data_IF_590569339118
#
_entry.id   IF_590569339118
#
_cell.length_a   1.000
_cell.length_b   1.000
_cell.length_c   1.000
_cell.angle_alpha   90.00
_cell.angle_beta   90.00
_cell.angle_gamma   90.00
#
_symmetry.space_group_name_H-M   'P 1'
#
loop_
_entity.id
_entity.type
_entity.pdbx_description
1 polymer ?
#
# COMPACT_ATOMS: atom_id res chain seq x y z
N UNK A 1 -19.47 -0.44 -12.88
CA UNK A 1 -19.41 0.42 -11.97
C UNK A 1 -19.05 -0.50 -10.58
N UNK A 2 -18.09 -1.18 -10.37
CA UNK A 2 -17.47 -1.97 -9.24
C UNK A 2 -16.16 -1.34 -8.99
N UNK A 3 -16.01 -0.25 -8.28
CA UNK A 3 -14.79 0.88 -8.25
C UNK A 3 -14.64 1.16 -6.59
N UNK A 4 -15.77 0.52 -5.75
CA UNK A 4 -15.21 0.59 -4.48
C UNK A 4 -14.70 -0.52 -3.77
N UNK A 5 -13.38 -0.62 -3.71
CA UNK A 5 -12.93 -1.88 -2.96
C UNK A 5 -12.05 -1.55 -1.59
N UNK A 6 -12.25 -1.95 -0.84
CA UNK A 6 -11.59 -2.11 0.44
C UNK A 6 -10.68 -2.88 1.28
N UNK A 7 -9.69 -2.21 1.82
CA UNK A 7 -8.84 -3.33 2.42
C UNK A 7 -9.10 -3.94 3.60
N UNK A 8 -9.71 -5.09 3.93
CA UNK A 8 -9.98 -5.82 5.48
C UNK A 8 -9.09 -6.84 5.46
N UNK A 9 -9.04 -7.00 7.32
CA UNK A 9 -8.27 -8.16 7.56
C UNK A 9 -8.41 -9.29 8.02
N UNK A 10 -8.22 -10.36 7.74
CA UNK A 10 -7.90 -11.47 8.26
C UNK A 10 -7.30 -12.21 8.87
N UNK A 11 -7.67 -12.68 10.13
CA UNK A 11 -6.76 -13.57 11.52
C UNK A 11 -6.48 -15.23 11.13
N UNK A 12 -4.98 -15.14 10.86
CA UNK A 12 -4.58 -16.78 10.64
C UNK A 12 -3.88 -16.78 11.73
N UNK A 13 -3.79 -18.89 11.41
CA UNK A 13 -3.05 -19.08 12.53
C UNK A 13 -1.32 -18.59 12.45
N UNK A 14 -0.88 -18.31 13.58
CA UNK A 14 0.80 -18.13 13.49
C UNK A 14 1.61 -18.55 12.17
N UNK A 15 2.31 -18.09 11.55
CA UNK A 15 3.20 -19.30 10.68
C UNK A 15 2.61 -19.73 9.42
N UNK A 16 0.71 -19.43 9.07
CA UNK A 16 0.26 -19.51 8.09
C UNK A 16 0.01 -18.74 7.17
N UNK A 17 0.14 -17.53 7.37
CA UNK A 17 0.18 -16.09 6.90
C UNK A 17 0.76 -16.12 5.18
N UNK A 18 1.68 -16.92 4.39
CA UNK A 18 2.11 -17.42 3.30
C UNK A 18 1.19 -18.51 2.84
N UNK A 19 0.94 -19.42 3.58
CA UNK A 19 -0.21 -20.13 3.12
C UNK A 19 -1.56 -19.87 2.72
N UNK A 20 -2.20 -18.89 3.71
CA UNK A 20 -3.50 -18.14 3.92
C UNK A 20 -3.33 -17.57 2.37
N UNK A 21 -2.17 -16.63 1.48
CA UNK A 21 -2.13 -15.56 1.01
C UNK A 21 -2.84 -16.63 -0.26
N UNK A 22 -1.30 -17.39 -0.68
CA UNK A 22 -1.32 -18.70 -1.56
C UNK A 22 -2.62 -19.18 -1.92
N UNK A 23 -3.45 -19.60 -0.68
CA UNK A 23 -4.69 -20.51 -0.87
C UNK A 23 -5.64 -19.85 -1.11
N UNK A 24 -5.63 -17.87 -0.96
CA UNK A 24 -6.59 -17.40 -1.67
C UNK A 24 -6.20 -17.06 -2.95
N UNK A 25 -5.16 -16.73 -3.15
CA UNK A 25 -5.02 -16.54 -4.55
C UNK A 25 -5.48 -17.97 -5.93
N UNK A 26 -4.88 -19.41 -4.99
CA UNK A 26 -5.42 -19.98 -5.81
C UNK A 26 -7.09 -20.30 -6.16
N UNK A 27 -8.29 -19.93 -4.76
CA UNK A 27 -9.08 -19.91 -5.13
C UNK A 27 -9.81 -18.67 -5.85
N UNK A 28 -9.33 -17.44 -6.19
CA UNK A 28 -9.59 -16.49 -6.64
C UNK A 28 -9.24 -17.21 -8.46
N UNK A 29 -8.44 -17.67 -8.65
CA UNK A 29 -7.73 -18.51 -10.28
C UNK A 29 -9.20 -19.66 -10.30
N UNK A 30 -9.17 -20.61 -9.53
CA UNK A 30 -10.21 -21.61 -9.54
C UNK A 30 -11.57 -21.21 -9.67
N UNK A 31 -11.98 -20.00 -9.08
CA UNK A 31 -13.84 -19.49 -9.06
C UNK A 31 -13.64 -18.60 -9.82
N UNK A 32 -12.40 -17.94 -10.68
CA UNK A 32 -12.32 -16.91 -11.05
C UNK A 32 -13.17 -15.40 -10.64
N UNK A 33 -12.75 -15.46 -9.25
CA UNK A 33 -13.16 -14.29 -8.45
C UNK A 33 -11.91 -12.45 -8.60
N UNK A 34 -11.52 -12.75 -10.02
CA UNK A 34 -10.75 -11.32 -9.91
C UNK A 34 -11.48 -10.03 -9.81
N UNK A 35 -12.40 -10.06 -9.67
CA UNK A 35 -13.64 -9.24 -9.76
C UNK A 35 -14.15 -8.41 -8.30
N UNK A 36 -14.11 -9.68 -7.26
CA UNK A 36 -13.85 -9.73 -5.87
C UNK A 36 -13.41 -9.90 -4.84
N UNK A 37 -11.97 -10.63 -5.45
CA UNK A 37 -11.03 -10.87 -4.52
C UNK A 37 -9.72 -9.54 -5.46
N UNK A 38 -9.28 -8.57 -5.20
CA UNK A 38 -8.68 -7.73 -6.30
C UNK A 38 -7.34 -7.58 -5.77
N UNK A 39 -6.95 -7.98 -3.97
CA UNK A 39 -5.56 -8.16 -3.80
C UNK A 39 -5.19 -9.53 -2.42
N UNK A 40 -4.31 -9.74 -2.62
CA UNK A 40 -4.21 -10.26 -0.86
C UNK A 40 -2.44 -9.61 -0.54
N UNK A 41 -2.30 -9.23 0.63
CA UNK A 41 -1.15 -9.02 0.84
C UNK A 41 -0.69 -9.48 2.52
N UNK A 42 0.30 -9.35 2.54
CA UNK A 42 1.11 -9.68 4.42
C UNK A 42 1.71 -8.11 4.42
N UNK A 43 1.32 -7.87 5.33
CA UNK A 43 2.11 -6.81 5.67
C UNK A 43 3.61 -7.00 6.13
N UNK A 44 4.55 -6.03 5.55
CA UNK A 44 6.19 -6.85 6.10
C UNK A 44 6.65 -5.26 6.40
N UNK A 45 7.20 -4.86 7.01
CA UNK A 45 8.18 -3.77 7.23
C UNK A 45 9.83 -3.93 6.80
N UNK A 46 10.24 -3.34 6.36
CA UNK A 46 11.67 -3.43 6.28
C UNK A 46 12.40 -3.07 7.51
N UNK A 47 12.99 -4.18 8.28
CA UNK A 47 14.15 -3.31 9.65
C UNK A 47 15.58 -3.62 8.97
N UNK A 48 16.00 -2.85 9.47
CA UNK A 48 17.73 -2.96 9.29
C UNK A 48 18.76 -3.39 10.72
N UNK A 49 18.80 -4.82 10.37
CA UNK A 49 19.12 -5.72 11.41
C UNK A 49 20.85 -5.46 10.74
N UNK A 50 21.47 -5.72 12.32
CA UNK A 50 23.55 -5.91 12.04
C UNK A 50 23.39 -6.91 12.72
N UNK A 51 23.65 -8.17 11.35
CA UNK A 51 24.53 -9.42 11.71
C UNK A 51 25.88 -9.36 11.28
N UNK A 52 26.83 -10.00 11.87
CA UNK A 52 28.12 -10.20 11.78
C UNK A 52 29.00 -8.98 11.41
N UNK A 53 29.19 -7.70 12.02
CA UNK A 53 29.31 -6.33 11.23
C UNK A 53 28.80 -5.80 10.18
N UNK A 54 28.13 -6.57 9.43
CA UNK A 54 27.56 -6.28 8.37
C UNK A 54 25.88 -5.69 8.36
N UNK A 55 25.35 -4.75 7.77
CA UNK A 55 24.00 -4.25 8.15
C UNK A 55 22.82 -4.97 6.80
N UNK A 56 22.05 -5.72 6.99
CA UNK A 56 21.40 -6.83 6.42
C UNK A 56 19.76 -5.89 6.75
N UNK A 57 19.13 -5.79 5.31
CA UNK A 57 17.73 -5.79 5.41
C UNK A 57 17.08 -6.76 6.03
N UNK A 58 16.44 -6.60 6.59
CA UNK A 58 15.57 -7.83 6.76
C UNK A 58 14.16 -7.69 6.78
N UNK A 59 13.01 -8.33 6.13
CA UNK A 59 11.86 -8.20 5.81
C UNK A 59 11.10 -8.70 7.13
N UNK A 60 10.17 -8.36 8.03
CA UNK A 60 9.67 -8.53 8.97
C UNK A 60 7.84 -8.56 8.80
N UNK A 61 7.48 -9.26 9.47
CA UNK A 61 5.85 -9.50 9.22
C UNK A 61 5.45 -8.41 10.74
N UNK A 62 4.85 -7.38 10.44
CA UNK A 62 4.32 -6.33 11.43
C UNK A 62 3.51 -6.82 12.14
N UNK A 63 2.35 -7.48 11.63
CA UNK A 63 1.32 -8.40 12.54
C UNK A 63 1.34 -9.66 11.98
N UNK A 64 2.01 -10.45 12.91
CA UNK A 64 2.04 -11.73 12.71
C UNK A 64 0.51 -12.62 13.28
N UNK A 65 0.17 -13.49 12.25
CA UNK A 65 -1.17 -14.04 12.18
C UNK A 65 -2.09 -13.09 11.86
N UNK A 66 -1.62 -11.83 10.82
CA UNK A 66 -2.96 -11.09 9.96
C UNK A 66 -2.65 -10.86 8.50
N UNK A 67 -3.64 -11.23 7.87
CA UNK A 67 -3.32 -11.17 6.24
C UNK A 67 -4.19 -9.75 6.04
N UNK A 68 -3.81 -9.16 4.72
CA UNK A 68 -5.24 -7.99 4.65
C UNK A 68 -5.52 -8.43 3.30
N UNK A 69 -6.85 -8.44 2.83
CA UNK A 69 -7.15 -8.87 1.56
C UNK A 69 -7.98 -7.14 0.93
N UNK A 70 -8.17 -7.09 -0.21
CA UNK A 70 -8.52 -6.04 -0.95
C UNK A 70 -9.93 -7.04 -1.43
N UNK A 71 -10.78 -6.28 -1.30
CA UNK A 71 -12.28 -7.20 -1.63
C UNK A 71 -13.13 -5.79 -2.40
N UNK A 72 -13.89 -6.32 -3.15
CA UNK A 72 -15.20 -5.22 -3.82
C UNK A 72 -15.96 -5.64 -2.65
N UNK A 73 -16.79 -4.51 -2.99
CA UNK A 73 -17.85 -4.32 -2.02
C UNK A 73 -19.27 -3.85 -2.55
N UNK A 74 -20.13 -4.78 -2.38
CA UNK A 74 -21.62 -3.69 -2.58
C UNK A 74 -22.31 -3.22 -1.70
N UNK A 75 -23.57 -2.60 -1.87
CA UNK A 75 -23.92 -1.48 -1.28
C UNK A 75 -25.15 -1.97 -0.75
N UNK A 76 -25.78 -2.30 0.23
CA UNK A 76 -27.34 -2.73 1.13
C UNK A 76 -27.76 -1.62 0.97
N UNK A 77 -29.35 -2.19 1.13
CA UNK A 77 -30.29 -1.09 0.93
C UNK A 77 -30.18 -0.14 1.71
N UNK A 78 -29.52 -0.01 3.30
CA UNK A 78 -29.16 1.06 3.73
C UNK A 78 -27.87 2.17 2.81
N UNK A 79 -27.25 1.63 1.60
CA UNK A 79 -26.32 2.10 1.30
C UNK A 79 -24.88 2.14 2.25
N UNK A 80 -24.91 0.54 2.76
CA UNK A 80 -23.78 0.42 3.80
C UNK A 80 -23.07 -0.37 2.20
N UNK A 81 -21.51 -0.12 2.60
CA UNK A 81 -20.45 -0.97 2.27
C UNK A 81 -20.93 -2.48 2.61
N UNK A 82 -20.67 -3.52 1.89
CA UNK A 82 -20.56 -4.97 2.25
C UNK A 82 -19.95 -6.03 1.62
N UNK A 83 -19.40 -6.66 2.37
CA UNK A 83 -18.63 -7.69 1.08
C UNK A 83 -19.72 -8.80 0.80
N UNK A 84 -19.53 -8.94 -0.57
CA UNK A 84 -20.74 -10.17 -0.89
C UNK A 84 -20.72 -11.20 -0.15
N UNK A 85 -21.55 -12.31 0.02
CA UNK A 85 -21.74 -13.51 1.05
C UNK A 85 -20.55 -14.60 0.56
N UNK A 86 -20.76 -14.52 -0.58
CA UNK A 86 -19.66 -15.43 -1.66
C UNK A 86 -18.68 -15.23 -1.03
N UNK A 87 -17.83 -13.71 -0.99
CA UNK A 87 -17.10 -13.34 -1.12
C UNK A 87 -16.09 -14.29 0.55
N UNK A 88 -17.04 -13.87 1.43
CA UNK A 88 -17.36 -13.77 2.33
C UNK A 88 -16.70 -15.03 3.05
N UNK A 89 -17.53 -16.17 2.34
CA UNK A 89 -17.32 -17.53 2.31
C UNK A 89 -16.46 -18.36 2.05
N UNK A 90 -15.70 -17.45 0.59
CA UNK A 90 -14.42 -18.42 0.11
C UNK A 90 -12.91 -17.66 0.71
N UNK A 91 -13.67 -16.67 1.30
CA UNK A 91 -12.40 -16.15 2.71
C UNK A 91 -12.20 -17.04 3.86
N UNK A 92 -13.37 -17.03 4.06
CA UNK A 92 -13.88 -17.44 5.91
C UNK A 92 -13.85 -19.43 6.05
N UNK A 93 -13.60 -19.48 4.93
CA UNK A 93 -13.57 -21.20 4.64
C UNK A 93 -12.09 -21.63 4.46
N UNK A 94 -11.53 -20.67 3.73
CA UNK A 94 -9.97 -20.58 3.40
C UNK A 94 -9.32 -21.50 4.37
N UNK A 95 -8.21 -22.63 4.29
CA UNK A 95 -7.46 -23.20 4.79
C UNK A 95 -6.49 -22.24 5.69
N UNK A 96 -6.67 -22.27 7.20
CA UNK A 96 -5.81 -21.29 7.89
C UNK A 96 -5.99 -19.85 8.06
N UNK A 97 -7.21 -19.59 7.84
CA UNK A 97 -8.11 -18.75 8.29
C UNK A 97 -9.30 -18.88 9.43
N UNK A 98 -8.75 -17.93 10.15
CA UNK A 98 -9.77 -18.08 12.12
C UNK A 98 -10.75 -17.28 11.50
N UNK A 99 -10.87 -15.94 10.83
CA UNK A 99 -12.25 -15.50 10.45
C UNK A 99 -11.49 -13.82 10.07
N UNK A 100 -12.70 -13.05 9.95
CA UNK A 100 -12.40 -11.57 9.84
C UNK A 100 -12.27 -10.62 11.08
N UNK A 101 -11.38 -9.95 10.88
CA UNK A 101 -11.26 -8.94 11.92
C UNK A 101 -12.33 -7.94 12.32
N UNK A 102 -13.14 -7.91 13.36
CA UNK A 102 -14.33 -7.50 13.39
C UNK A 102 -15.11 -7.66 14.24
N UNK A 103 -15.87 -7.09 14.97
CA UNK A 103 -16.85 -7.43 15.75
C UNK A 103 -17.89 -8.17 14.94
N UNK A 104 -18.34 -9.35 16.00
CA UNK A 104 -19.49 -10.54 15.34
C UNK A 104 -18.57 -11.33 14.20
N UNK A 105 -17.74 -11.01 13.35
CA UNK A 105 -16.88 -12.01 12.22
C UNK A 105 -17.56 -10.73 10.84
N UNK A 106 -17.74 -9.77 11.33
CA UNK A 106 -17.90 -8.80 10.22
C UNK A 106 -16.90 -8.10 9.93
N UNK A 107 -16.27 -8.11 8.85
CA UNK A 107 -15.26 -6.68 8.26
C UNK A 107 -15.09 -5.44 8.69
N UNK A 108 -14.07 -5.71 9.20
CA UNK A 108 -14.06 -4.03 9.39
C UNK A 108 -12.99 -3.45 8.41
N UNK A 109 -12.89 -2.26 7.79
CA UNK A 109 -12.04 -2.30 6.46
C UNK A 109 -10.84 -1.27 7.36
N UNK A 110 -9.84 -0.93 6.78
CA UNK A 110 -8.59 -0.30 7.06
C UNK A 110 -9.15 1.02 6.36
N UNK A 111 -8.39 1.91 7.63
CA UNK A 111 -8.90 3.32 6.73
C UNK A 111 -7.65 3.28 6.16
N UNK A 112 -7.56 4.47 4.91
CA UNK A 112 -6.37 5.14 4.03
C UNK A 112 -5.89 5.27 4.90
N UNK A 113 -5.20 5.91 6.01
CA UNK A 113 -4.17 6.19 6.30
C UNK A 113 -3.10 4.62 7.28
N UNK A 114 -3.93 3.90 7.32
CA UNK A 114 -3.31 2.81 8.02
C UNK A 114 -2.99 1.92 6.82
N UNK A 115 -3.64 1.64 5.51
CA UNK A 115 -3.27 1.31 4.79
C UNK A 115 -2.02 2.14 3.98
N UNK A 116 -1.55 2.94 4.06
CA UNK A 116 -0.64 4.26 3.88
C UNK A 116 0.49 3.80 5.01
N UNK A 117 0.13 3.37 6.03
CA UNK A 117 1.11 3.06 7.10
C UNK A 117 1.66 1.97 6.77
N UNK A 118 1.05 0.65 6.75
CA UNK A 118 1.16 -0.64 6.57
C UNK A 118 1.99 -0.76 5.14
N UNK A 119 2.37 0.21 4.29
CA UNK A 119 3.13 -0.05 3.34
C UNK A 119 2.18 -0.44 1.43
N UNK A 120 0.73 -1.36 1.97
CA UNK A 120 -0.03 -2.23 1.28
C UNK A 120 0.00 -1.42 0.26
N UNK A 121 -0.45 -0.17 0.27
CA UNK A 121 -0.89 0.91 -1.07
C UNK A 121 0.15 1.79 -0.91
N UNK A 122 1.17 2.08 -2.03
CA UNK A 122 1.96 3.36 -2.45
C UNK A 122 0.69 3.81 -3.22
N UNK A 123 -0.07 5.03 -2.50
CA UNK A 123 -0.67 6.30 -3.65
C UNK A 123 0.42 6.36 -4.75
N UNK A 124 -0.54 5.95 -5.79
CA UNK A 124 0.94 6.84 -6.82
C UNK A 124 0.27 8.10 -6.76
N UNK A 125 1.15 8.91 -7.02
CA UNK A 125 0.86 10.57 -6.86
C UNK A 125 0.77 10.57 -8.52
N UNK A 126 -0.29 11.31 -8.90
CA UNK A 126 0.25 11.59 -10.47
C UNK A 126 1.09 12.91 -10.15
N UNK A 127 2.06 12.56 -10.34
CA UNK A 127 3.04 13.99 -11.03
C UNK A 127 2.30 14.52 -12.19
N UNK A 128 2.63 15.55 -12.04
CA UNK A 128 2.17 16.99 -13.01
C UNK A 128 3.46 17.28 -13.81
N UNK A 129 4.35 16.64 -13.33
CA UNK A 129 5.83 17.12 -14.40
C UNK A 129 6.91 15.84 -14.62
N UNK A 130 7.94 16.10 -14.92
CA UNK A 130 8.33 14.89 -16.02
C UNK A 130 10.03 15.48 -15.95
N UNK A 131 10.84 14.83 -16.01
CA UNK A 131 12.28 14.26 -15.90
C UNK A 131 12.65 16.11 -16.78
N UNK A 132 13.44 16.68 -16.08
CA UNK A 132 13.95 18.27 -17.11
C UNK A 132 12.92 19.50 -16.66
N UNK A 133 11.73 19.13 -16.30
CA UNK A 133 11.07 20.34 -15.44
C UNK A 133 11.44 20.96 -14.29
N UNK A 134 10.89 22.06 -14.34
CA UNK A 134 11.07 22.52 -13.02
C UNK A 134 10.29 22.20 -11.99
N UNK A 135 10.42 22.50 -11.14
CA UNK A 135 9.63 21.81 -9.81
C UNK A 135 9.81 23.23 -8.67
N UNK A 136 8.71 23.14 -7.55
CA UNK A 136 8.52 23.78 -6.33
C UNK A 136 8.68 23.08 -5.28
N UNK A 137 9.36 22.92 -4.01
CA UNK A 137 9.62 22.19 -3.20
C UNK A 137 8.79 22.49 -2.44
N UNK A 138 7.07 21.79 -1.97
CA UNK A 138 6.44 22.42 -1.01
C UNK A 138 6.06 22.14 0.45
N UNK A 139 6.93 21.13 0.68
CA UNK A 139 7.22 20.52 2.41
C UNK A 139 8.72 20.25 2.43
N UNK A 140 8.82 20.41 4.18
CA UNK A 140 10.18 19.70 4.51
C UNK A 140 11.14 20.63 5.03
N UNK A 141 12.32 20.91 4.98
CA UNK A 141 13.06 21.19 5.61
C UNK A 141 13.41 22.35 4.04
N UNK A 142 13.35 21.73 2.64
CA UNK A 142 13.62 22.43 1.83
C UNK A 142 12.07 23.63 1.32
N UNK A 143 11.50 23.63 1.66
CA UNK A 143 10.04 24.28 1.46
C UNK A 143 10.58 25.39 0.48
N UNK A 144 9.93 26.08 -0.38
CA UNK A 144 10.29 27.39 -1.17
C UNK A 144 11.34 27.26 -2.64
N UNK A 145 12.10 26.13 -2.01
CA UNK A 145 13.23 26.09 -3.01
C UNK A 145 12.59 25.44 -4.43
N UNK A 146 13.59 26.08 -5.39
CA UNK A 146 12.62 25.19 -6.97
C UNK A 146 14.12 24.56 -7.32
N UNK A 147 13.84 23.81 -7.98
CA UNK A 147 15.05 23.20 -8.87
C UNK A 147 14.31 22.07 -10.16
N UNK A 148 14.99 21.49 -10.85
CA UNK A 148 14.81 20.48 -11.95
C UNK A 148 14.97 19.29 -11.36
N UNK A 149 13.61 18.65 -12.06
CA UNK A 149 13.80 16.88 -11.77
C UNK A 149 14.89 16.23 -12.79
N UNK A 150 16.01 15.49 -11.90
CA UNK A 150 16.51 14.46 -12.55
C UNK A 150 16.37 13.33 -13.00
N UNK A 151 15.30 12.81 -12.07
CA UNK A 151 14.93 11.68 -12.22
C UNK A 151 13.60 11.52 -11.72
N UNK A 152 12.83 10.39 -12.08
CA UNK A 152 11.15 10.22 -11.20
C UNK A 152 11.46 8.88 -11.37
N UNK A 153 11.27 8.29 -10.00
CA UNK A 153 10.89 6.73 -9.72
C UNK A 153 9.87 6.75 -8.69
N UNK A 154 8.21 6.53 -9.76
CA UNK A 154 6.87 6.50 -9.62
C UNK A 154 7.13 4.96 -9.10
N UNK A 155 7.53 4.22 -9.38
CA UNK A 155 7.36 3.07 -8.31
C UNK A 155 7.96 2.68 -6.43
N UNK A 156 8.65 3.85 -6.29
CA UNK A 156 9.15 3.87 -4.85
C UNK A 156 8.81 5.44 -4.45
N UNK A 157 7.85 5.92 -5.24
CA UNK A 157 7.19 7.50 -4.66
C UNK A 157 8.14 8.41 -4.58
N UNK A 158 9.27 8.25 -5.34
CA UNK A 158 10.41 9.44 -4.92
C UNK A 158 10.71 10.20 -5.94
N UNK A 159 11.39 11.00 -5.92
CA UNK A 159 11.49 12.21 -6.91
C UNK A 159 13.37 12.83 -6.90
N UNK A 160 14.23 12.85 -7.56
CA UNK A 160 15.70 12.91 -7.23
C UNK A 160 15.49 14.77 -8.17
N UNK A 161 15.59 15.70 -7.22
CA UNK A 161 15.27 17.12 -7.91
C UNK A 161 16.92 17.71 -7.46
N UNK A 162 17.67 18.57 -8.55
CA UNK A 162 18.26 19.52 -8.05
C UNK A 162 18.14 20.81 -7.93
N UNK A 163 18.26 21.24 -6.66
CA UNK A 163 17.87 22.37 -5.93
C UNK A 163 19.24 23.65 -6.34
N UNK A 164 19.06 24.75 -6.45
CA UNK A 164 20.43 25.78 -6.37
C UNK A 164 20.07 26.76 -4.79
N UNK A 165 20.92 25.80 -3.95
CA UNK A 165 21.35 26.33 -2.82
C UNK A 165 22.89 26.97 -2.65
N UNK A 166 22.15 28.67 -2.19
CA UNK A 166 23.81 29.32 -1.67
C UNK A 166 24.52 29.18 -2.34
N UNK A 167 23.89 29.12 -4.48
CA UNK A 167 25.17 29.45 -5.57
C UNK A 167 25.72 28.12 -6.11
N UNK A 168 25.73 26.44 -5.11
CA UNK A 168 25.50 25.57 -5.14
C UNK A 168 23.93 25.07 -5.77
N UNK A 169 24.77 23.78 -6.72
CA UNK A 169 23.43 22.65 -7.44
C UNK A 169 23.44 21.69 -6.04
N UNK A 170 22.86 21.35 -5.72
CA UNK A 170 22.78 20.19 -4.61
C UNK A 170 21.40 19.20 -5.36
N UNK A 171 21.95 17.45 -5.42
CA UNK A 171 20.32 16.68 -5.66
C UNK A 171 20.48 16.47 -4.54
N UNK A 172 19.16 16.47 -4.04
CA UNK A 172 17.78 16.07 -2.94
C UNK A 172 17.02 14.97 -3.77
N UNK A 173 17.07 14.16 -2.70
CA UNK A 173 15.88 13.23 -3.14
C UNK A 173 14.48 13.32 -2.37
N UNK A 174 13.45 13.63 -2.86
CA UNK A 174 11.80 14.15 -2.36
C UNK A 174 10.61 12.84 -2.31
N UNK A 175 9.82 13.01 -1.90
CA UNK A 175 8.71 12.32 -1.65
C UNK A 175 8.45 12.95 -3.33
N UNK A 176 7.47 12.38 -3.96
CA UNK A 176 6.64 12.64 -5.31
C UNK A 176 5.58 13.81 -4.85
N UNK A 177 4.93 13.47 -3.19
CA UNK A 177 3.96 14.66 -3.08
C UNK A 177 4.50 15.82 -2.30
N UNK A 178 6.06 15.83 -1.96
CA UNK A 178 6.66 17.27 -1.59
C UNK A 178 7.15 18.27 -2.59
N UNK A 179 6.63 18.12 -3.88
CA UNK A 179 7.41 18.87 -5.16
C UNK A 179 5.95 19.20 -6.06
N UNK A 180 5.63 20.17 -6.70
CA UNK A 180 4.76 20.85 -7.34
C UNK A 180 5.13 20.78 -8.73
N UNK A 181 4.65 20.84 -9.48
CA UNK A 181 5.39 21.77 -11.02
C UNK A 181 5.65 23.21 -10.87
N UNK A 182 6.57 23.92 -11.32
CA UNK A 182 6.88 25.48 -10.75
C UNK A 182 5.84 26.33 -12.30
N UNK A 183 5.35 25.20 -13.46
CA UNK A 183 4.70 26.42 -14.38
C UNK A 183 2.99 25.86 -13.88
N UNK A 184 2.37 26.97 -14.09
CA UNK A 184 0.93 27.12 -14.19
C UNK A 184 0.93 27.39 -15.82
#
# INVERSE_FOLDING_TARGET
MADDARWDVIHTYAGYENKVAGNIEKIVENRKMHDKILGVCIPLEKVVEVKDDKTVEVERMVFPGYVVVKLAVEYDDDNQPQVPNETWHAIRYTRGVTGFVGPESKPVPLTEQEVEKLGIETKVVEVTYDVGDMVTVTDGPFEGFSGVVEALDTDKNMVRVTISMFGRETLVEFELNQVQSAVE
#
